data_IF_127142932255
#
_entry.id   IF_127142932255
#
_cell.length_a   1.000
_cell.length_b   1.000
_cell.length_c   1.000
_cell.angle_alpha   90.00
_cell.angle_beta   90.00
_cell.angle_gamma   90.00
#
_symmetry.space_group_name_H-M   'P 1'
#
loop_
_entity.id
_entity.type
_entity.pdbx_description
1 polymer ?
#
# COMPACT_ATOMS: atom_id res chain seq x y z
N UNK A 1 -27.77 -13.13 -2.82
CA UNK A 1 -26.67 -12.87 -1.91
C UNK A 1 -25.83 -12.14 -2.40
N UNK A 2 -25.47 -10.56 -2.26
CA UNK A 2 -24.31 -10.07 -2.91
C UNK A 2 -23.46 -10.22 -1.78
N UNK A 3 -22.21 -10.61 -2.07
CA UNK A 3 -21.02 -11.08 -1.64
C UNK A 3 -20.67 -9.83 -1.90
N UNK A 4 -20.63 -9.19 -0.47
CA UNK A 4 -19.39 -8.04 -0.62
C UNK A 4 -18.20 -8.11 -1.01
N UNK A 5 -17.94 -8.08 -1.99
CA UNK A 5 -16.83 -7.76 -3.19
C UNK A 5 -15.96 -7.01 -2.42
N UNK A 6 -15.63 -7.09 -0.63
CA UNK A 6 -14.50 -6.44 -0.35
C UNK A 6 -13.17 -6.25 -1.03
N UNK A 7 -13.33 -5.03 -1.40
CA UNK A 7 -12.22 -5.23 -3.08
C UNK A 7 -10.86 -4.55 -2.08
N UNK A 8 -10.66 -5.91 -1.68
CA UNK A 8 -9.08 -5.62 -1.31
C UNK A 8 -8.06 -5.40 -2.05
N UNK A 9 -7.39 -3.91 -1.77
CA UNK A 9 -6.42 -3.47 -2.39
C UNK A 9 -5.17 -4.01 -1.99
N UNK A 10 -3.81 -4.34 -3.16
CA UNK A 10 -2.62 -4.08 -2.74
C UNK A 10 -2.16 -2.94 -2.93
N UNK A 11 -1.07 -2.80 -1.85
CA UNK A 11 -0.38 -1.10 -1.22
C UNK A 11 1.07 -2.31 -1.60
N UNK A 12 2.01 -1.13 -2.55
CA UNK A 12 3.44 -1.77 -1.88
C UNK A 12 3.82 -0.33 -1.21
N UNK A 13 4.53 -0.73 -0.45
CA UNK A 13 5.15 -0.27 0.27
C UNK A 13 7.06 -0.76 0.80
N UNK A 14 7.61 0.42 1.10
CA UNK A 14 9.08 0.14 1.41
C UNK A 14 9.65 0.10 2.56
N UNK A 15 10.37 -0.63 3.30
CA UNK A 15 10.71 -1.07 4.35
C UNK A 15 11.58 0.13 4.43
N UNK A 16 11.51 0.91 5.64
CA UNK A 16 12.36 1.91 5.93
C UNK A 16 13.82 1.40 6.36
N UNK A 17 13.96 0.34 7.09
CA UNK A 17 15.23 -0.36 7.34
C UNK A 17 16.11 -1.15 6.63
N UNK A 18 15.35 -1.87 5.27
CA UNK A 18 16.36 -2.54 4.39
C UNK A 18 16.14 -2.42 2.95
N UNK A 19 15.04 -1.19 2.88
CA UNK A 19 14.91 -1.08 1.67
C UNK A 19 14.01 -1.27 0.30
N UNK A 20 13.68 -2.93 1.32
CA UNK A 20 12.65 -4.14 0.93
C UNK A 20 11.16 -3.73 0.44
N UNK A 21 10.55 -4.15 -0.69
CA UNK A 21 9.38 -3.45 -1.57
C UNK A 21 8.10 -5.23 -0.93
N UNK A 22 7.52 -4.27 -0.16
CA UNK A 22 6.56 -5.26 0.43
C UNK A 22 5.16 -4.97 -0.36
N UNK A 23 4.66 -6.38 -0.38
CA UNK A 23 2.97 -6.23 -0.93
C UNK A 23 2.45 -6.47 0.34
N UNK A 24 0.85 -5.63 0.61
CA UNK A 24 0.23 -5.37 1.65
C UNK A 24 -1.51 -5.52 1.27
N UNK A 25 -2.29 -6.40 1.42
CA UNK A 25 -3.13 -6.65 1.26
C UNK A 25 -4.48 -5.47 2.41
N UNK A 26 -5.18 -4.74 1.84
CA UNK A 26 -6.09 -4.07 2.96
C UNK A 26 -7.19 -4.05 2.56
N UNK A 27 -8.06 -4.64 3.63
CA UNK A 27 -9.87 -4.92 3.37
C UNK A 27 -9.98 -3.67 3.34
N UNK A 28 -11.18 -2.95 2.18
CA UNK A 28 -11.54 -1.85 2.08
C UNK A 28 -12.72 -1.46 2.60
N UNK A 29 -13.19 -2.07 3.33
CA UNK A 29 -13.91 -1.55 4.76
C UNK A 29 -13.28 -1.49 5.94
N UNK A 30 -11.92 -1.33 6.22
CA UNK A 30 -11.16 -0.90 6.81
C UNK A 30 -10.79 1.03 7.15
N UNK A 31 -11.62 1.77 7.64
CA UNK A 31 -11.87 3.38 7.90
C UNK A 31 -10.98 3.50 8.77
N UNK A 32 -9.86 2.68 9.40
CA UNK A 32 -8.64 2.48 10.37
C UNK A 32 -7.76 2.77 9.57
N UNK A 33 -6.56 3.41 8.96
CA UNK A 33 -5.69 3.38 7.48
C UNK A 33 -4.33 3.57 8.35
N UNK A 34 -4.50 2.85 9.29
CA UNK A 34 -2.73 2.76 10.04
C UNK A 34 -2.74 1.57 9.99
N UNK A 35 -1.85 0.80 9.28
CA UNK A 35 -1.65 -0.60 9.30
C UNK A 35 -0.37 -1.05 9.69
N UNK A 36 0.63 -2.17 10.35
CA UNK A 36 1.46 -2.38 10.73
C UNK A 36 2.05 -3.55 10.37
N UNK A 37 3.25 -3.75 9.44
CA UNK A 37 3.87 -4.65 8.37
C UNK A 37 5.23 -5.05 9.04
N UNK A 38 4.69 -6.41 9.39
CA UNK A 38 6.16 -6.80 9.13
C UNK A 38 7.03 -7.39 7.94
N UNK A 39 8.13 -6.81 7.82
CA UNK A 39 9.30 -7.12 7.10
C UNK A 39 9.73 -8.54 6.69
N UNK A 40 9.36 -9.53 5.89
CA UNK A 40 10.17 -10.39 5.44
C UNK A 40 11.22 -10.68 5.18
N UNK A 41 11.92 -9.92 4.85
CA UNK A 41 13.44 -9.38 4.87
C UNK A 41 14.57 -9.36 6.29
N UNK A 42 14.17 -8.41 6.85
CA UNK A 42 14.68 -7.55 8.33
C UNK A 42 13.88 -7.77 9.69
N UNK A 43 13.09 -8.55 9.58
CA UNK A 43 12.11 -8.98 10.45
C UNK A 43 11.44 -7.62 11.14
N UNK A 44 11.88 -6.70 10.95
CA UNK A 44 11.23 -5.15 11.73
C UNK A 44 9.92 -4.99 11.45
N UNK A 45 8.96 -4.11 12.09
CA UNK A 45 7.69 -4.07 12.11
C UNK A 45 7.46 -2.68 11.55
N UNK A 46 7.03 -2.15 10.38
CA UNK A 46 6.74 -0.75 10.03
C UNK A 46 5.08 -0.47 10.21
N UNK A 47 5.14 0.76 10.65
CA UNK A 47 4.00 1.26 11.09
C UNK A 47 3.63 2.40 9.46
N UNK A 48 2.64 2.02 8.99
CA UNK A 48 2.12 2.60 7.62
C UNK A 48 0.85 3.59 7.63
N UNK A 49 0.82 4.52 6.89
CA UNK A 49 -0.50 5.61 7.11
C UNK A 49 -0.65 4.97 5.89
N UNK A 50 -1.68 4.10 5.31
CA UNK A 50 -2.50 4.12 4.06
C UNK A 50 -3.76 5.10 3.32
N UNK A 51 -4.31 5.90 4.28
CA UNK A 51 -4.82 6.94 4.56
C UNK A 51 -4.84 8.39 3.68
N UNK A 52 -3.38 8.90 4.50
CA UNK A 52 -2.35 9.82 3.81
C UNK A 52 -1.60 9.16 2.40
N UNK A 53 -1.54 7.79 2.57
CA UNK A 53 -0.84 7.17 1.04
C UNK A 53 -1.51 7.46 -0.44
N UNK A 54 -2.23 9.00 -0.87
CA UNK A 54 -1.86 8.98 -1.79
C UNK A 54 -0.72 8.09 -2.66
N UNK A 55 -1.03 7.08 -3.47
CA UNK A 55 -0.15 6.79 -4.00
C UNK A 55 0.33 7.92 -4.96
N UNK A 56 2.00 7.71 -4.22
CA UNK A 56 2.80 7.92 -5.82
C UNK A 56 2.98 7.49 -6.66
N UNK A 57 2.12 7.19 -7.82
CA UNK A 57 2.04 7.28 -9.05
C UNK A 57 3.15 8.43 -9.08
N UNK A 58 4.40 7.66 -9.79
CA UNK A 58 4.77 8.45 -10.57
C UNK A 58 3.98 9.00 -11.85
N UNK A 59 3.16 10.22 -11.62
CA UNK A 59 2.57 10.79 -12.74
C UNK A 59 3.39 10.46 -14.02
N UNK A 60 2.90 9.30 -14.30
CA UNK A 60 3.45 9.30 -16.17
C UNK A 60 2.91 10.01 -16.86
N UNK A 61 3.44 11.12 -17.00
CA UNK A 61 2.58 11.89 -17.54
C UNK A 61 2.80 11.71 -19.41
N UNK A 62 1.40 11.36 -19.58
CA UNK A 62 1.12 11.45 -20.59
C UNK A 62 1.38 12.65 -21.31
N UNK A 63 1.47 13.36 -21.61
CA UNK A 63 1.80 14.73 -22.77
C UNK A 63 2.95 14.71 -23.67
N UNK A 64 3.68 13.32 -24.46
CA UNK A 64 4.53 13.63 -25.85
C UNK A 64 2.93 13.40 -26.31
N UNK A 65 2.30 14.32 -27.17
CA UNK A 65 2.16 14.43 -28.21
C UNK A 65 2.40 15.84 -28.92
N UNK A 66 2.64 15.87 -30.58
CA UNK A 66 2.61 17.04 -31.07
C UNK A 66 1.58 17.26 -31.66
#
# INVERSE_FOLDING_TARGET
MSLDLASERVYYVHCNFCNTILAVSVPSSSLFTMVTVRCGHCANLLSVNMGASLPTVPLQDPQVQF
#
